data_IF_290192801486
#
_entry.id   IF_290192801486
#
_cell.length_a   1.000
_cell.length_b   1.000
_cell.length_c   1.000
_cell.angle_alpha   90.00
_cell.angle_beta   90.00
_cell.angle_gamma   90.00
#
_symmetry.space_group_name_H-M   'P 1'
#
loop_
_entity.id
_entity.type
_entity.pdbx_description
1 polymer ?
#
# COMPACT_ATOMS: atom_id res chain seq x y z
N UNK A 1 -9.81 17.16 -20.24
CA UNK A 1 -10.17 16.27 -20.21
C UNK A 1 -10.21 15.40 -19.02
N UNK A 2 -10.43 16.04 -17.64
CA UNK A 2 -10.54 15.13 -16.45
C UNK A 2 -11.41 15.20 -16.01
N UNK A 3 -12.53 15.75 -16.41
CA UNK A 3 -13.87 15.67 -15.03
C UNK A 3 -14.65 14.33 -15.49
N UNK A 4 -14.74 13.48 -16.32
CA UNK A 4 -15.13 12.51 -16.80
C UNK A 4 -14.47 11.33 -16.01
N UNK A 5 -13.14 11.68 -15.39
CA UNK A 5 -12.71 9.66 -14.67
C UNK A 5 -12.24 10.12 -13.21
N UNK A 6 -12.65 11.60 -13.03
CA UNK A 6 -12.58 11.34 -11.66
C UNK A 6 -13.90 11.57 -10.64
N UNK A 7 -15.15 11.36 -11.92
CA UNK A 7 -16.15 11.28 -10.90
C UNK A 7 -16.21 9.59 -11.38
N UNK A 8 -15.92 8.91 -12.71
CA UNK A 8 -15.80 7.49 -12.67
C UNK A 8 -14.93 6.60 -11.16
N UNK A 9 -14.09 8.01 -10.91
CA UNK A 9 -13.91 7.03 -9.89
C UNK A 9 -14.25 7.24 -8.62
N UNK A 10 -14.63 8.45 -8.82
CA UNK A 10 -16.05 8.80 -7.36
C UNK A 10 -17.05 7.89 -7.30
N UNK A 11 -17.38 7.27 -8.30
CA UNK A 11 -18.74 6.29 -8.22
C UNK A 11 -18.24 4.81 -7.95
N UNK A 12 -17.17 4.28 -8.63
CA UNK A 12 -16.32 3.40 -8.42
C UNK A 12 -15.87 3.22 -7.00
N UNK A 13 -15.65 4.15 -5.76
CA UNK A 13 -15.24 3.79 -4.52
C UNK A 13 -16.43 4.70 -3.82
N UNK A 14 -18.01 5.03 -4.19
CA UNK A 14 -18.98 5.32 -3.73
C UNK A 14 -19.41 3.78 -4.13
N UNK A 15 -19.62 2.63 -4.83
CA UNK A 15 -20.08 1.52 -5.22
C UNK A 15 -19.31 0.77 -4.57
N UNK A 16 -17.96 0.61 -4.19
CA UNK A 16 -17.25 -0.18 -3.77
C UNK A 16 -17.51 -0.08 -2.24
N UNK A 17 -17.37 1.22 -1.62
CA UNK A 17 -17.67 1.45 -0.35
C UNK A 17 -18.70 2.34 0.26
N UNK A 18 -19.00 2.13 1.77
CA UNK A 18 -20.10 3.11 1.88
C UNK A 18 -19.86 4.61 1.88
N UNK A 19 -20.92 5.23 1.52
CA UNK A 19 -20.29 7.14 1.59
C UNK A 19 -19.55 7.44 2.89
N UNK A 20 -19.76 6.63 3.96
CA UNK A 20 -19.32 7.57 5.08
C UNK A 20 -17.64 6.87 5.32
N UNK A 21 -17.53 5.53 4.85
CA UNK A 21 -16.20 5.28 5.09
C UNK A 21 -15.44 6.07 3.71
N UNK A 22 -16.03 6.68 2.39
CA UNK A 22 -15.26 7.46 1.16
C UNK A 22 -14.92 8.82 1.86
N UNK A 23 -15.94 9.37 2.49
CA UNK A 23 -15.71 10.40 3.75
C UNK A 23 -14.73 10.68 4.53
N UNK A 24 -14.67 9.31 5.20
CA UNK A 24 -13.97 8.69 6.68
C UNK A 24 -12.41 8.97 6.35
N UNK A 25 -12.05 7.77 5.15
CA UNK A 25 -10.69 7.64 4.41
C UNK A 25 -10.15 9.36 3.50
N UNK A 26 -11.17 10.23 3.02
CA UNK A 26 -10.18 11.58 2.54
C UNK A 26 -10.16 11.93 4.09
N UNK A 27 -10.89 12.21 4.91
CA UNK A 27 -10.47 13.13 6.34
C UNK A 27 -9.36 12.38 6.72
N UNK A 28 -8.98 11.03 6.87
CA UNK A 28 -7.99 10.37 7.37
C UNK A 28 -6.69 11.18 5.91
N UNK A 29 -6.89 10.87 4.87
CA UNK A 29 -5.54 11.56 3.91
C UNK A 29 -5.51 12.49 4.17
N UNK A 30 -6.37 13.56 4.25
CA UNK A 30 -5.79 15.09 4.70
C UNK A 30 -5.33 14.93 5.55
N UNK A 31 -5.67 14.68 6.90
CA UNK A 31 -4.93 14.33 8.39
C UNK A 31 -3.50 13.99 8.19
N UNK A 32 -3.44 13.05 7.69
CA UNK A 32 -2.03 11.95 6.60
C UNK A 32 -0.93 13.44 6.24
N UNK A 33 -1.69 14.00 5.21
CA UNK A 33 -0.89 14.93 4.33
C UNK A 33 -0.40 15.88 5.44
N UNK A 34 -1.28 17.04 6.34
CA UNK A 34 -1.40 17.87 6.76
C UNK A 34 -0.47 17.65 8.32
N UNK A 35 -0.44 16.10 8.83
CA UNK A 35 0.18 15.95 9.70
C UNK A 35 1.96 15.28 9.58
N UNK A 36 1.52 14.39 8.42
CA UNK A 36 3.08 13.72 8.36
C UNK A 36 4.00 14.17 7.16
N UNK A 37 2.85 13.98 5.55
CA UNK A 37 3.29 13.94 4.58
C UNK A 37 3.64 15.71 4.08
N UNK A 38 3.01 16.68 4.76
CA UNK A 38 3.96 18.09 3.93
C UNK A 38 5.30 17.96 5.02
N UNK A 39 5.19 18.15 6.11
CA UNK A 39 5.98 18.07 7.06
C UNK A 39 7.61 17.79 6.97
N UNK A 40 7.52 16.39 6.49
CA UNK A 40 8.41 16.08 5.65
C UNK A 40 9.04 16.30 4.67
N UNK A 41 8.12 16.53 3.64
CA UNK A 41 8.18 16.97 2.62
C UNK A 41 8.99 18.70 2.20
N UNK A 42 8.27 19.20 3.37
CA UNK A 42 9.57 20.34 3.68
C UNK A 42 10.77 20.67 4.67
N UNK A 43 11.31 19.08 5.06
CA UNK A 43 12.24 18.84 5.82
C UNK A 43 13.46 19.31 4.67
N UNK A 44 14.63 19.80 5.33
CA UNK A 44 15.61 19.75 4.77
C UNK A 44 16.57 18.50 4.01
N UNK A 45 17.55 18.46 3.26
CA UNK A 45 17.58 16.54 3.15
C UNK A 45 18.41 15.94 3.95
N UNK A 46 19.00 16.52 5.01
CA UNK A 46 20.25 16.07 5.83
C UNK A 46 18.83 15.73 7.08
N UNK A 47 17.77 16.18 7.06
CA UNK A 47 17.11 16.09 8.17
C UNK A 47 15.79 14.78 7.96
N UNK A 48 15.91 13.98 6.49
CA UNK A 48 15.11 13.39 6.00
C UNK A 48 14.58 12.26 6.87
N UNK A 49 15.83 11.72 7.23
CA UNK A 49 15.61 10.10 7.91
C UNK A 49 16.10 9.98 9.19
N UNK A 50 16.70 11.12 10.04
CA UNK A 50 15.30 11.73 11.20
C UNK A 50 14.18 11.69 11.38
N UNK A 51 13.74 12.15 10.54
CA UNK A 51 12.46 12.97 10.62
C UNK A 51 11.34 11.82 9.94
N UNK A 52 11.64 10.84 9.06
CA UNK A 52 10.49 10.10 8.75
C UNK A 52 10.47 9.28 9.79
N UNK A 53 10.68 8.48 10.45
CA UNK A 53 10.49 7.37 11.60
C UNK A 53 9.55 8.08 12.36
N UNK A 54 9.55 9.46 13.03
CA UNK A 54 8.41 10.31 13.19
C UNK A 54 7.08 10.61 12.46
N UNK A 55 7.55 11.27 11.36
CA UNK A 55 6.12 11.19 10.50
C UNK A 55 5.69 9.92 10.16
N UNK A 56 6.13 8.87 10.00
CA UNK A 56 5.80 7.61 9.75
C UNK A 56 5.04 6.74 10.65
N UNK A 57 5.07 7.60 12.04
CA UNK A 57 4.21 6.68 13.44
C UNK A 57 3.32 7.65 13.63
N UNK A 58 3.34 9.30 13.06
CA UNK A 58 1.81 10.14 12.78
C UNK A 58 0.82 8.71 11.60
N UNK A 59 1.48 8.84 10.57
CA UNK A 59 1.00 8.48 9.55
C UNK A 59 0.36 7.08 9.81
N UNK A 60 0.66 5.93 10.73
CA UNK A 60 0.06 4.50 11.24
C UNK A 60 -1.33 4.83 10.90
N UNK A 61 -1.71 5.35 11.91
CA UNK A 61 -3.39 5.63 12.30
C UNK A 61 -4.40 5.60 11.08
N UNK A 62 -3.77 6.39 9.90
CA UNK A 62 -4.59 6.76 8.88
C UNK A 62 -3.78 5.78 7.78
N UNK A 63 -2.82 5.27 8.07
CA UNK A 63 -3.01 4.12 6.47
C UNK A 63 -3.41 2.56 6.91
N UNK A 64 -3.45 2.43 8.19
CA UNK A 64 -4.31 1.04 8.63
C UNK A 64 -5.82 1.67 8.37
N UNK A 65 -6.38 2.30 8.19
CA UNK A 65 -7.94 2.72 8.11
C UNK A 65 -8.48 2.87 6.96
N UNK A 66 -7.92 2.63 5.80
CA UNK A 66 -8.09 2.21 4.94
C UNK A 66 -7.83 0.87 3.66
N UNK A 67 -6.65 0.18 4.51
CA UNK A 67 -5.69 -1.01 4.31
C UNK A 67 -6.88 -2.05 4.54
N UNK A 68 -7.68 -2.74 5.70
CA UNK A 68 -7.94 -3.13 6.55
C UNK A 68 -9.78 -3.50 6.30
N UNK A 69 -10.21 -1.98 5.11
CA UNK A 69 -11.72 -2.36 5.25
C UNK A 69 -12.25 -2.51 3.21
N UNK A 70 -11.24 -2.27 2.86
CA UNK A 70 -11.85 -3.54 1.45
C UNK A 70 -12.81 -4.55 2.25
N UNK A 71 -13.83 -4.83 1.79
CA UNK A 71 -14.65 -5.54 2.67
C UNK A 71 -14.74 -6.73 2.39
N UNK A 72 -14.00 -7.85 3.32
CA UNK A 72 -13.41 -8.96 3.14
C UNK A 72 -15.13 -9.93 3.36
N UNK A 73 -15.90 -9.36 3.88
CA UNK A 73 -16.66 -9.80 3.13
C UNK A 73 -17.46 -10.46 1.78
N UNK A 74 -16.85 -9.78 1.45
CA UNK A 74 -17.41 -9.95 -0.36
C UNK A 74 -15.66 -9.64 -0.76
N UNK A 75 -14.58 -11.12 -1.10
CA UNK A 75 -13.51 -10.57 -1.87
C UNK A 75 -13.43 -11.00 -3.07
N UNK A 76 -14.19 -11.17 -4.06
CA UNK A 76 -14.70 -10.99 -5.16
C UNK A 76 -14.79 -9.78 -5.43
N UNK A 77 -15.87 -9.29 -5.10
CA UNK A 77 -15.80 -7.68 -5.20
C UNK A 77 -15.07 -6.78 -5.34
N UNK A 78 -14.12 -7.21 -3.73
CA UNK A 78 -13.06 -6.41 -3.58
C UNK A 78 -11.91 -6.35 -4.66
N UNK A 79 -11.57 -7.38 -5.22
CA UNK A 79 -10.50 -8.01 -6.38
C UNK A 79 -11.23 -7.31 -7.35
N UNK A 80 -12.42 -6.78 -7.68
CA UNK A 80 -12.99 -6.70 -9.01
C UNK A 80 -12.75 -4.58 -8.74
N UNK A 81 -13.24 -4.63 -7.76
CA UNK A 81 -13.00 -3.16 -7.62
C UNK A 81 -11.50 -2.55 -7.77
N UNK A 82 -10.59 -3.20 -7.01
CA UNK A 82 -8.78 -3.66 -6.98
C UNK A 82 -8.69 -3.37 -8.81
N UNK A 83 -9.01 -4.32 -9.27
CA UNK A 83 -8.25 -4.23 -10.75
C UNK A 83 -9.31 -2.91 -11.82
N UNK A 84 -10.35 -2.39 -11.05
CA UNK A 84 -11.31 -1.34 -11.83
C UNK A 84 -10.19 -0.02 -11.06
N UNK A 85 -9.86 0.04 -9.82
CA UNK A 85 -8.87 1.41 -9.33
C UNK A 85 -7.69 1.45 -9.87
N UNK A 86 -6.93 0.23 -10.15
CA UNK A 86 -5.84 0.55 -10.95
C UNK A 86 -5.60 0.71 -12.25
N UNK A 87 -6.80 0.05 -13.10
CA UNK A 87 -7.12 0.70 -14.53
C UNK A 87 -7.41 2.25 -14.50
N UNK A 88 -7.88 2.99 -13.70
CA UNK A 88 -8.45 4.19 -13.50
C UNK A 88 -6.56 4.89 -12.95
N UNK A 89 -6.38 4.47 -11.69
CA UNK A 89 -5.07 5.18 -11.07
C UNK A 89 -3.88 5.40 -11.76
N UNK A 90 -3.39 4.35 -12.47
CA UNK A 90 -2.44 4.04 -13.36
C UNK A 90 -2.17 5.09 -14.16
N UNK A 91 -3.03 5.29 -15.23
CA UNK A 91 -3.09 6.83 -16.05
C UNK A 91 -2.93 8.26 -15.36
N UNK A 92 -2.74 8.11 -14.17
CA UNK A 92 -2.77 9.31 -13.07
C UNK A 92 -1.61 9.34 -12.16
N UNK A 93 -1.00 8.22 -12.01
CA UNK A 93 0.38 7.89 -11.20
C UNK A 93 1.93 8.26 -11.79
N UNK A 94 2.43 9.57 -11.63
CA UNK A 94 3.64 10.17 -12.42
C UNK A 94 4.63 8.43 -13.10
N UNK A 95 5.38 8.33 -14.62
CA UNK A 95 6.35 7.52 -14.65
C UNK A 95 7.30 7.07 -13.84
N UNK A 96 7.86 8.10 -13.20
CA UNK A 96 8.47 7.89 -11.88
C UNK A 96 8.40 7.00 -10.23
N UNK A 97 6.65 6.73 -10.53
CA UNK A 97 6.51 5.87 -9.18
C UNK A 97 5.68 5.01 -9.40
N UNK A 98 5.87 4.79 -10.56
CA UNK A 98 4.67 3.68 -11.55
C UNK A 98 5.14 2.23 -11.16
N UNK A 99 6.20 1.86 -11.26
CA UNK A 99 7.01 0.42 -10.11
C UNK A 99 6.42 0.52 -9.16
N UNK A 100 6.31 1.24 -7.79
CA UNK A 100 5.80 1.33 -6.77
C UNK A 100 4.55 1.40 -6.45
N UNK A 101 3.75 1.93 -7.56
CA UNK A 101 2.16 1.54 -7.30
C UNK A 101 1.84 0.40 -7.61
N UNK A 102 2.82 -0.34 -8.84
CA UNK A 102 2.29 -1.98 -9.49
C UNK A 102 2.99 -2.73 -8.19
N UNK A 103 3.88 -2.19 -7.55
CA UNK A 103 3.77 -3.60 -6.74
C UNK A 103 3.30 -3.65 -5.29
N UNK A 104 2.62 -2.19 -4.77
CA UNK A 104 1.98 -1.41 -3.99
C UNK A 104 0.52 -2.79 -4.41
N UNK A 105 0.02 -2.50 -5.63
CA UNK A 105 -1.25 -3.24 -6.43
C UNK A 105 -0.87 -5.12 -6.34
N UNK A 106 0.51 -5.27 -6.64
CA UNK A 106 0.59 -6.82 -6.04
C UNK A 106 0.62 -7.35 -5.19
N UNK A 107 1.03 -6.64 -4.04
CA UNK A 107 0.97 -7.05 -2.76
C UNK A 107 -0.22 -7.29 -2.23
N UNK A 108 -1.40 -6.38 -2.23
CA UNK A 108 -2.92 -5.89 -1.96
C UNK A 108 -3.49 -7.12 -2.76
N UNK A 109 -3.34 -7.25 -4.26
CA UNK A 109 -3.75 -8.78 -5.19
C UNK A 109 -3.42 -9.99 -4.10
N UNK A 110 -2.47 -10.18 -4.48
CA UNK A 110 -1.88 -11.14 -3.38
C UNK A 110 -2.56 -11.68 -2.36
N UNK A 111 -2.89 -10.67 -2.06
CA UNK A 111 -3.54 -10.85 -0.13
C UNK A 111 -4.63 -11.44 -0.67
N UNK A 112 -5.82 -10.35 -1.10
CA UNK A 112 -7.32 -10.58 -1.96
C UNK A 112 -7.03 -12.20 -2.22
N UNK A 113 -5.95 -12.11 -3.36
CA UNK A 113 -6.52 -13.93 -4.03
C UNK A 113 -6.16 -15.20 -3.18
N UNK A 114 -5.64 -14.80 -2.20
CA UNK A 114 -4.95 -15.87 -0.98
C UNK A 114 -6.17 -16.29 -0.29
N UNK A 115 -7.04 -14.75 0.87
CA UNK A 115 -8.33 -14.90 0.75
C UNK A 115 -9.30 -15.53 0.11
N UNK A 116 -9.36 -15.55 -1.58
CA UNK A 116 -10.66 -15.97 -2.39
C UNK A 116 -9.62 -17.43 -2.27
N UNK A 117 -9.13 -17.57 -2.40
CA UNK A 117 -8.89 -19.18 -2.36
C UNK A 117 -9.06 -19.85 -1.25
N UNK A 118 -8.57 -19.56 -0.11
CA UNK A 118 -8.51 -20.33 1.59
C UNK A 118 -9.82 -19.87 1.75
N UNK A 119 -10.26 -18.47 1.72
CA UNK A 119 -11.22 -17.83 2.90
C UNK A 119 -10.60 -17.68 3.94
N UNK A 120 -11.01 -16.10 4.84
CA UNK A 120 -10.33 -15.56 5.61
C UNK A 120 -10.19 -16.39 6.86
N UNK A 121 -10.84 -17.32 6.84
CA UNK A 121 -10.07 -17.98 8.38
C UNK A 121 -8.74 -18.80 8.25
N UNK A 122 -9.09 -19.36 7.34
CA UNK A 122 -8.04 -20.68 7.13
C UNK A 122 -6.60 -19.61 6.68
N UNK A 123 -6.89 -18.68 5.56
CA UNK A 123 -6.16 -17.65 5.62
C UNK A 123 -5.16 -17.29 6.59
N UNK A 124 -5.88 -16.90 7.77
CA UNK A 124 -5.36 -16.52 9.09
C UNK A 124 -4.29 -17.67 9.51
N UNK A 125 -5.25 -18.75 9.76
CA UNK A 125 -4.35 -20.04 10.39
C UNK A 125 -3.14 -20.32 9.65
N UNK A 126 -3.03 -20.20 8.55
CA UNK A 126 -2.05 -20.49 7.63
C UNK A 126 -0.84 -19.28 8.41
N UNK A 127 -1.21 -17.79 7.90
CA UNK A 127 -0.15 -16.99 8.81
C UNK A 127 -0.03 -17.38 9.73
N UNK A 128 -0.34 -17.68 10.65
CA UNK A 128 -0.03 -17.86 12.11
C UNK A 128 0.72 -19.13 12.44
N UNK A 129 0.06 -20.05 11.48
CA UNK A 129 0.84 -21.72 11.52
C UNK A 129 2.63 -21.63 11.31
N UNK A 130 2.06 -21.32 9.98
CA UNK A 130 3.49 -21.23 8.87
C UNK A 130 4.39 -19.92 8.39
N UNK A 131 4.04 -18.26 8.66
CA UNK A 131 4.45 -17.61 7.59
C UNK A 131 4.06 -16.36 8.78
N UNK A 132 4.10 -16.37 10.02
CA UNK A 132 3.83 -15.23 11.33
C UNK A 132 4.74 -14.55 11.14
N UNK A 133 5.95 -14.44 10.86
CA UNK A 133 7.04 -13.38 11.13
C UNK A 133 7.05 -12.86 9.94
N UNK A 134 7.47 -13.28 9.00
CA UNK A 134 7.38 -13.03 7.27
C UNK A 134 6.21 -12.56 7.44
N UNK A 135 5.03 -12.34 7.31
CA UNK A 135 4.10 -11.71 7.14
C UNK A 135 3.73 -9.99 7.84
N UNK A 136 4.61 -10.34 8.80
CA UNK A 136 4.78 -9.08 9.65
C UNK A 136 5.61 -8.03 9.18
N UNK A 137 6.40 -8.68 8.19
CA UNK A 137 7.70 -8.27 7.65
C UNK A 137 6.98 -7.56 6.67
N UNK A 138 6.26 -8.54 5.82
CA UNK A 138 5.66 -7.79 4.80
C UNK A 138 4.62 -6.83 4.83
N UNK A 139 4.03 -7.12 6.04
CA UNK A 139 2.82 -5.89 6.42
C UNK A 139 3.65 -4.72 6.63
N UNK A 140 4.67 -4.54 7.41
CA UNK A 140 5.59 -3.67 7.85
C UNK A 140 5.99 -2.78 6.16
N UNK A 141 6.20 -3.39 5.38
CA UNK A 141 7.36 -3.22 4.27
C UNK A 141 5.82 -2.68 3.22
N UNK A 142 4.91 -3.20 3.44
CA UNK A 142 3.87 -2.51 2.56
C UNK A 142 3.61 -1.76 3.16
N UNK A 143 3.44 -0.95 4.23
CA UNK A 143 3.29 0.36 5.07
C UNK A 143 4.33 1.41 4.72
N UNK A 144 5.75 0.93 4.60
CA UNK A 144 6.96 1.76 4.94
C UNK A 144 6.49 2.41 3.18
N UNK A 145 6.39 1.39 2.33
CA UNK A 145 6.45 1.34 1.06
C UNK A 145 5.07 2.64 0.42
N UNK A 146 3.64 2.03 1.09
CA UNK A 146 2.16 2.96 0.64
C UNK A 146 2.51 4.25 1.14
N UNK A 147 3.26 4.60 2.66
CA UNK A 147 3.42 6.24 3.15
C UNK A 147 4.96 6.91 2.17
N UNK A 148 5.70 5.79 1.56
CA UNK A 148 6.72 6.57 0.76
C UNK A 148 6.21 7.07 -0.13
N UNK A 149 5.12 6.18 -0.71
CA UNK A 149 4.53 6.77 -2.53
C UNK A 149 4.11 7.33 -1.93
N UNK A 150 3.49 7.97 -1.06
CA UNK A 150 2.17 8.83 -1.16
C UNK A 150 3.03 10.16 -0.98
N UNK A 151 3.74 10.07 -0.18
CA UNK A 151 5.01 11.36 0.07
C UNK A 151 5.33 11.75 -1.05
N UNK A 152 6.05 10.66 -2.18
CA UNK A 152 6.55 11.40 -2.95
C UNK A 152 5.28 11.60 -4.44
N UNK A 153 4.28 10.86 -4.45
CA UNK A 153 2.84 11.50 -5.14
C UNK A 153 2.60 12.89 -4.58
N UNK A 154 2.61 13.05 -3.55
CA UNK A 154 2.10 14.60 -3.21
C UNK A 154 3.49 15.61 -3.72
N UNK A 155 4.69 15.29 -3.28
CA UNK A 155 5.65 16.00 -3.86
C UNK A 155 5.83 16.26 -5.04
N UNK A 156 5.60 15.59 -5.80
CA UNK A 156 5.39 15.64 -7.13
C UNK A 156 4.50 16.40 -7.80
N UNK A 157 3.29 16.35 -7.06
CA UNK A 157 1.67 16.88 -7.88
C UNK A 157 1.31 18.26 -7.30
N UNK A 158 2.16 18.35 -6.06
CA UNK A 158 1.99 19.68 -5.32
C UNK A 158 3.30 20.72 -5.51
N UNK A 159 4.94 20.40 -6.08
CA UNK A 159 6.02 21.10 -6.07
C UNK A 159 6.54 21.69 -4.74
N UNK A 160 5.61 21.42 -3.77
CA UNK A 160 6.15 21.80 -2.70
C UNK A 160 7.40 20.99 -1.48
N UNK A 161 8.20 20.49 -2.13
CA UNK A 161 9.24 19.90 -1.53
C UNK A 161 10.94 20.19 -2.48
N UNK A 162 12.18 20.88 -1.90
CA UNK A 162 13.09 20.54 -2.38
C UNK A 162 13.69 19.43 -2.68
N UNK A 163 14.35 19.90 -4.59
CA UNK A 163 14.54 18.33 -5.17
C UNK A 163 15.17 17.62 -4.82
N UNK A 164 16.07 18.10 -3.38
CA UNK A 164 17.10 16.97 -2.97
C UNK A 164 16.50 15.92 -1.44
N UNK A 165 14.94 16.77 -1.77
CA UNK A 165 14.53 16.09 -0.37
C UNK A 165 13.60 14.93 -0.82
N UNK A 166 13.40 15.41 -1.57
CA UNK A 166 12.24 14.23 -2.86
C UNK A 166 13.62 13.10 -3.44
N UNK A 167 14.36 13.56 -4.07
CA UNK A 167 15.16 12.74 -4.86
C UNK A 167 15.64 11.39 -3.13
N UNK A 168 15.96 12.13 -2.11
CA UNK A 168 16.15 11.17 -0.81
C UNK A 168 14.87 9.96 -0.50
N UNK A 169 13.62 10.82 -0.35
CA UNK A 169 12.57 10.00 -0.56
C UNK A 169 11.98 9.23 -1.49
N UNK A 170 12.67 9.65 -2.80
CA UNK A 170 12.52 8.47 -3.72
C UNK A 170 13.53 7.34 -4.35
N UNK A 171 14.64 7.30 -3.07
CA UNK A 171 15.50 6.47 -3.13
C UNK A 171 15.25 5.43 -1.80
N UNK A 172 14.53 6.26 -1.06
CA UNK A 172 14.32 5.15 0.10
C UNK A 172 12.86 4.42 -0.34
N UNK A 173 11.86 4.99 -1.32
CA UNK A 173 10.55 4.11 -1.79
C UNK A 173 11.40 3.03 -2.77
N UNK A 174 12.60 3.55 -3.39
CA UNK A 174 13.01 2.06 -4.42
C UNK A 174 13.52 0.89 -3.34
N UNK A 175 14.56 1.55 -2.30
CA UNK A 175 14.42 0.68 -1.39
C UNK A 175 13.12 -0.68 -0.71
N UNK A 176 11.91 0.14 -0.04
CA UNK A 176 11.06 -0.26 -0.08
C UNK A 176 10.26 -1.02 -0.89
N UNK A 177 10.30 -0.53 -2.08
CA UNK A 177 9.85 -1.65 -3.30
C UNK A 177 10.83 -2.86 -3.19
N UNK A 178 12.15 -2.84 -3.45
CA UNK A 178 12.76 -4.01 -3.00
C UNK A 178 12.24 -5.32 -2.62
N UNK A 179 12.10 -4.22 -1.09
CA UNK A 179 11.93 -5.42 0.16
C UNK A 179 10.49 -5.81 -0.50
N UNK A 180 9.52 -5.15 -0.37
CA UNK A 180 8.18 -5.51 -0.59
C UNK A 180 7.85 -6.53 -1.55
N UNK A 181 8.85 -6.37 -2.87
CA UNK A 181 8.73 -7.43 -3.88
C UNK A 181 9.21 -8.87 -3.77
N UNK A 182 10.16 -8.45 -2.78
CA UNK A 182 10.79 -10.11 -1.87
C UNK A 182 9.79 -10.36 -1.23
N UNK A 183 9.05 -9.61 -0.29
CA UNK A 183 8.04 -10.39 0.30
C UNK A 183 7.12 -11.37 0.10
N UNK A 184 6.59 -9.96 -1.04
CA UNK A 184 5.27 -10.65 -2.18
C UNK A 184 5.73 -12.15 -2.63
N UNK A 185 6.99 -12.21 -2.89
CA UNK A 185 7.54 -13.47 -3.70
C UNK A 185 7.60 -15.12 -2.45
N UNK A 186 8.06 -14.34 -1.16
CA UNK A 186 8.15 -14.90 0.35
C UNK A 186 6.65 -16.28 0.58
N UNK A 187 5.89 -14.22 0.76
CA UNK A 187 4.23 -14.97 1.43
C UNK A 187 3.74 -15.54 0.20
N UNK A 188 3.63 -15.15 -0.66
CA UNK A 188 2.84 -16.57 -1.96
C UNK A 188 3.11 -17.78 -1.39
N UNK A 189 4.71 -18.03 -1.41
CA UNK A 189 5.10 -19.34 -1.49
C UNK A 189 4.91 -20.22 -0.07
N UNK A 190 5.32 -19.39 1.05
CA UNK A 190 5.03 -19.74 2.22
C UNK A 190 3.15 -19.86 2.77
N UNK A 191 2.38 -19.19 1.98
CA UNK A 191 0.80 -19.50 1.99
C UNK A 191 0.19 -21.02 0.85
N UNK A 192 1.14 -21.18 -0.07
CA UNK A 192 0.37 -21.62 -0.62
C UNK A 192 0.62 -23.08 -0.70
N UNK A 193 -0.18 -24.35 -0.48
CA UNK A 193 -0.51 -25.88 -0.39
C UNK A 193 0.58 -26.59 -1.05
N UNK A 194 1.37 -26.53 -1.62
CA UNK A 194 2.05 -26.95 -2.57
C UNK A 194 3.25 -27.63 -2.07
N UNK A 195 3.41 -26.92 -1.52
CA UNK A 195 5.40 -26.84 -1.08
C UNK A 195 6.25 -27.02 0.35
N UNK A 196 4.95 -26.67 0.84
CA UNK A 196 6.06 -26.91 2.62
C UNK A 196 6.45 -28.31 3.28
N UNK A 197 6.30 -29.72 2.52
CA UNK A 197 7.03 -30.78 2.19
C UNK A 197 8.04 -30.65 1.81
N UNK A 198 8.88 -29.73 0.78
CA UNK A 198 9.63 -29.48 0.19
C UNK A 198 10.29 -28.55 1.21
N UNK A 199 10.30 -28.06 1.33
CA UNK A 199 11.01 -26.95 2.78
C UNK A 199 11.30 -27.48 3.97
N UNK A 200 10.59 -28.40 4.53
CA UNK A 200 11.29 -29.40 5.70
C UNK A 200 12.01 -30.20 5.17
N UNK A 201 11.99 -31.15 4.17
CA UNK A 201 13.51 -31.41 3.65
C UNK A 201 14.76 -30.94 3.39
N UNK A 202 15.01 -29.85 3.73
CA UNK A 202 16.30 -28.84 3.20
C UNK A 202 16.54 -27.87 4.32
N UNK A 203 15.90 -27.89 5.57
CA UNK A 203 16.62 -27.32 6.77
C UNK A 203 16.72 -28.69 7.76
#
# INVERSE_FOLDING_TARGET
MGKNRLNEFLDLVEEAFEKEFVKHSRESFRKMVDEAIEPLLLSKPEEVEEKFKTHFKKAIPYLILPSFFLDIKNPVKAMEVQKRLYDILKKEIPPSLLDAFETLSDASSLIISKIMELGIVDFIKVIVERAEEEYKEFFIDYLLTYFTFLICLVGEKKEIAEPKTLDKLREKLDRYVEELDTDITTIDLLITDEDYEVVKNYI
#
